data_IF_691853466672
#
_entry.id   IF_691853466672
#
_cell.length_a   1.000
_cell.length_b   1.000
_cell.length_c   1.000
_cell.angle_alpha   90.00
_cell.angle_beta   90.00
_cell.angle_gamma   90.00
#
_symmetry.space_group_name_H-M   'P 1'
#
loop_
_entity.id
_entity.type
_entity.pdbx_description
1 polymer ?
#
# COMPACT_ATOMS: atom_id res chain seq x y z
N UNK A 1 3.03 -3.05 1.01
CA UNK A 1 1.51 -3.15 0.23
C UNK A 1 0.75 -1.97 0.83
N UNK A 2 0.00 -1.31 0.06
CA UNK A 2 -1.40 -0.82 -0.34
C UNK A 2 -2.55 -1.17 -0.09
N UNK A 3 -3.48 -1.08 -0.03
CA UNK A 3 -4.64 -1.35 0.06
C UNK A 3 -5.62 -0.14 -0.17
N UNK A 4 -7.09 -0.46 -0.71
CA UNK A 4 -7.66 0.54 -0.75
C UNK A 4 -9.19 0.44 -0.70
N UNK A 5 -10.18 0.88 0.57
CA UNK A 5 -11.71 0.36 0.80
C UNK A 5 -12.54 0.81 -0.67
N UNK A 6 -13.32 -0.16 -0.26
CA UNK A 6 -14.43 -0.70 -1.76
C UNK A 6 -14.79 0.89 -1.93
N UNK A 7 -14.51 1.46 -3.22
CA UNK A 7 -15.25 2.60 -4.40
C UNK A 7 -16.62 2.93 -4.42
N UNK A 8 -17.79 2.02 -4.00
CA UNK A 8 -18.74 1.97 -3.97
C UNK A 8 -19.58 3.06 -3.86
N UNK A 9 -19.64 3.91 -3.70
CA UNK A 9 -20.06 5.53 -3.52
C UNK A 9 -19.31 6.54 -4.06
N UNK A 10 -18.51 6.38 -5.07
CA UNK A 10 -17.87 7.56 -5.71
C UNK A 10 -17.01 8.03 -6.68
N UNK A 11 -16.71 6.51 -7.80
CA UNK A 11 -16.28 6.54 -8.64
C UNK A 11 -16.94 6.04 -9.22
N UNK A 12 -17.52 5.95 -10.98
CA UNK A 12 -18.24 5.09 -11.61
C UNK A 12 -17.78 3.76 -11.93
N UNK A 13 -18.51 2.82 -12.66
CA UNK A 13 -17.71 1.48 -12.52
C UNK A 13 -17.54 2.21 -13.82
N UNK A 14 -15.91 1.45 -13.90
CA UNK A 14 -14.76 1.44 -14.87
C UNK A 14 -13.89 2.52 -14.74
N UNK A 15 -14.03 3.55 -13.55
CA UNK A 15 -12.66 4.33 -13.11
C UNK A 15 -11.77 3.67 -12.44
N UNK A 16 -12.25 2.61 -11.40
CA UNK A 16 -11.32 1.59 -10.70
C UNK A 16 -9.51 1.46 -11.44
N UNK A 17 -9.78 1.88 -12.74
CA UNK A 17 -8.36 1.38 -13.65
C UNK A 17 -7.36 2.91 -13.35
N UNK A 18 -8.42 3.80 -13.33
CA UNK A 18 -7.58 4.89 -13.64
C UNK A 18 -7.15 5.66 -12.31
N UNK A 19 -7.93 4.90 -11.10
CA UNK A 19 -7.87 5.29 -9.80
C UNK A 19 -6.57 4.53 -9.52
N UNK A 20 -6.40 3.22 -9.64
CA UNK A 20 -5.58 2.71 -9.83
C UNK A 20 -3.70 2.83 -10.61
N UNK A 21 -4.38 3.65 -11.81
CA UNK A 21 -2.60 3.94 -12.44
C UNK A 21 -2.44 5.51 -11.66
N UNK A 22 -3.41 6.45 -11.32
CA UNK A 22 -3.09 7.55 -10.55
C UNK A 22 -2.32 7.29 -8.76
N UNK A 23 -3.20 6.37 -8.23
CA UNK A 23 -2.05 6.19 -7.11
C UNK A 23 -0.87 5.20 -7.30
N UNK A 24 -0.53 4.68 -8.25
CA UNK A 24 0.54 4.05 -8.68
C UNK A 24 1.54 5.24 -9.18
N UNK A 25 1.00 6.00 -9.95
CA UNK A 25 2.20 7.40 -10.65
C UNK A 25 2.12 8.28 -9.47
N UNK A 26 1.20 8.75 -8.01
CA UNK A 26 1.85 8.89 -6.89
C UNK A 26 2.72 8.30 -6.02
N UNK A 27 2.49 6.80 -5.87
CA UNK A 27 3.33 6.06 -5.43
C UNK A 27 4.81 6.28 -5.95
N UNK A 28 5.03 6.31 -7.30
CA UNK A 28 6.74 6.11 -7.92
C UNK A 28 6.91 7.01 -7.62
N UNK A 29 6.47 8.88 -7.87
CA UNK A 29 6.81 10.48 -7.41
C UNK A 29 7.79 10.02 -6.19
N UNK A 30 6.91 9.43 -5.22
CA UNK A 30 6.94 9.68 -3.64
C UNK A 30 8.49 9.37 -3.19
N UNK A 31 8.02 7.98 -4.08
CA UNK A 31 9.37 6.83 -3.72
C UNK A 31 10.99 7.16 -4.48
N UNK A 32 10.83 7.46 -5.45
CA UNK A 32 11.83 7.92 -6.20
C UNK A 32 12.16 9.04 -5.65
N UNK A 33 11.98 10.09 -4.78
CA UNK A 33 12.51 11.03 -4.13
C UNK A 33 12.69 10.75 -2.79
N UNK A 34 12.88 9.44 -2.46
CA UNK A 34 13.34 8.79 -1.17
C UNK A 34 13.93 7.30 -0.95
N UNK A 35 14.26 6.50 -1.73
CA UNK A 35 14.64 5.28 -1.50
C UNK A 35 15.20 5.41 -3.35
N UNK A 36 16.66 5.00 -3.07
CA UNK A 36 17.71 4.92 -4.27
C UNK A 36 17.54 3.67 -4.75
N UNK A 37 16.69 2.45 -4.48
CA UNK A 37 16.44 1.22 -5.25
C UNK A 37 15.31 0.26 -4.84
N UNK A 38 14.51 1.04 -5.44
CA UNK A 38 13.13 0.87 -5.13
C UNK A 38 11.98 0.35 -6.47
N UNK A 39 10.50 -0.53 -6.24
CA UNK A 39 9.92 -0.90 -7.25
C UNK A 39 8.55 -0.84 -7.05
N UNK A 40 7.93 0.05 -7.71
CA UNK A 40 6.31 -0.34 -7.99
C UNK A 40 5.66 -1.39 -8.50
N UNK A 41 5.22 -2.24 -7.73
CA UNK A 41 4.65 -3.35 -7.68
C UNK A 41 2.81 -3.19 -8.28
N UNK A 42 2.15 -3.41 -9.18
CA UNK A 42 0.96 -3.31 -9.58
C UNK A 42 0.08 -4.79 -10.06
N UNK A 43 -0.25 -5.60 -8.88
CA UNK A 43 -0.68 -7.20 -8.85
C UNK A 43 -2.49 -6.77 -8.40
N UNK A 44 -3.04 -6.05 -9.50
CA UNK A 44 -4.22 -5.81 -8.81
C UNK A 44 -4.94 -5.35 -7.45
N UNK A 45 -3.51 -5.27 -7.03
CA UNK A 45 -3.18 -4.35 -5.18
C UNK A 45 -1.68 -3.63 -5.99
N UNK A 46 -1.79 -2.66 -5.08
CA UNK A 46 -0.12 -2.07 -5.46
C UNK A 46 1.13 -1.73 -4.31
N UNK A 47 2.04 -2.35 -4.59
CA UNK A 47 3.12 -2.70 -3.84
C UNK A 47 4.29 -2.07 -4.11
N UNK A 48 5.45 -2.20 -3.17
CA UNK A 48 6.53 -1.71 -2.98
C UNK A 48 7.69 -2.77 -2.50
N UNK A 49 8.72 -2.75 -3.58
CA UNK A 49 9.63 -3.74 -3.16
C UNK A 49 10.73 -2.41 -2.94
N UNK A 50 11.79 -2.64 -1.86
CA UNK A 50 12.87 -1.96 -1.37
C UNK A 50 13.77 -3.03 -1.14
N UNK A 51 14.82 -2.78 -2.40
CA UNK A 51 16.18 -3.19 -1.75
C UNK A 51 17.24 -2.11 -1.36
N UNK A 52 17.54 -2.50 -0.09
CA UNK A 52 18.41 -1.94 0.40
C UNK A 52 19.18 -2.59 1.41
N UNK A 53 21.20 -1.87 1.41
CA UNK A 53 22.23 -2.46 2.24
C UNK A 53 21.94 -2.52 3.40
N UNK A 54 22.29 -3.44 4.10
CA UNK A 54 22.34 -4.10 5.81
C UNK A 54 22.20 -2.76 6.78
N UNK A 55 22.01 -0.98 6.30
CA UNK A 55 21.34 -0.06 6.97
C UNK A 55 20.04 -0.22 6.99
N UNK A 56 19.18 -0.74 8.14
CA UNK A 56 18.56 -0.54 7.81
C UNK A 56 17.03 0.71 8.46
N UNK A 57 16.61 1.63 6.65
CA UNK A 57 16.26 2.84 7.32
C UNK A 57 14.59 3.02 7.32
N UNK A 58 14.58 2.23 8.56
CA UNK A 58 12.98 1.98 9.50
C UNK A 58 12.38 3.50 9.18
N UNK A 59 12.70 4.23 9.89
CA UNK A 59 12.33 5.36 10.04
C UNK A 59 11.79 6.41 8.89
N UNK A 60 12.59 5.96 7.45
CA UNK A 60 13.03 6.31 6.10
C UNK A 60 11.76 5.88 5.88
N UNK A 61 11.39 4.61 5.68
CA UNK A 61 10.53 3.70 5.37
C UNK A 61 8.94 4.42 6.00
N UNK A 62 9.09 4.32 7.20
CA UNK A 62 7.84 4.72 7.79
C UNK A 62 7.32 6.26 7.52
N UNK A 63 8.18 7.44 7.17
CA UNK A 63 8.38 8.48 6.66
C UNK A 63 7.64 8.48 5.24
N UNK A 64 8.39 7.69 4.66
CA UNK A 64 7.00 7.61 3.04
C UNK A 64 5.90 6.38 2.97
N UNK A 65 5.90 5.55 4.24
CA UNK A 65 4.31 5.06 4.16
C UNK A 65 3.32 6.52 4.22
N UNK A 66 3.89 7.55 5.86
CA UNK A 66 3.14 8.31 6.18
C UNK A 66 2.65 9.42 4.85
N UNK A 67 3.80 9.56 4.15
CA UNK A 67 3.40 10.32 2.92
C UNK A 67 2.76 9.72 1.87
N UNK A 68 2.82 8.80 1.72
CA UNK A 68 1.89 7.95 0.77
C UNK A 68 0.33 7.72 0.81
N UNK A 69 -0.04 7.64 2.49
CA UNK A 69 -1.00 7.43 2.94
C UNK A 69 -1.67 9.06 2.66
N UNK A 70 -1.13 10.14 3.66
CA UNK A 70 -1.43 11.05 3.07
C UNK A 70 -1.87 11.86 1.99
N UNK A 71 -0.83 11.49 1.06
CA UNK A 71 -0.93 11.82 -0.61
C UNK A 71 -2.16 11.20 -1.37
N UNK A 72 -2.28 10.38 -1.47
CA UNK A 72 -3.07 9.25 -1.52
C UNK A 72 -4.64 9.45 -0.66
N UNK A 73 -4.87 9.41 0.36
CA UNK A 73 -6.00 10.09 1.09
C UNK A 73 -6.79 11.15 0.34
N UNK A 74 -5.71 12.43 -0.01
CA UNK A 74 -5.78 13.77 -0.20
C UNK A 74 -6.28 13.91 -1.49
N UNK A 75 -5.39 13.20 -2.44
CA UNK A 75 -5.45 13.60 -4.12
C UNK A 75 -6.89 12.59 -4.32
N UNK A 76 -6.75 11.52 -3.76
CA UNK A 76 -7.51 10.61 -4.29
C UNK A 76 -8.93 10.28 -3.60
N UNK A 77 -9.26 11.41 -2.57
CA UNK A 77 -10.08 11.32 -1.77
C UNK A 77 -10.69 9.66 -0.89
N UNK A 78 -9.66 9.11 -0.84
CA UNK A 78 -10.00 7.39 -0.55
C UNK A 78 -9.04 7.23 0.88
N UNK A 79 -9.49 5.70 1.23
CA UNK A 79 -8.73 5.33 2.63
C UNK A 79 -7.70 4.33 1.93
N UNK A 80 -6.15 4.86 2.60
CA UNK A 80 -5.47 4.09 2.31
C UNK A 80 -4.63 3.58 3.41
N UNK A 81 -4.41 2.07 2.97
CA UNK A 81 -4.05 0.77 4.31
C UNK A 81 -2.41 0.53 3.64
N UNK A 82 -1.41 0.96 4.53
CA UNK A 82 0.16 0.05 4.56
C UNK A 82 0.38 -0.59 5.46
N UNK A 83 0.53 -2.25 4.73
CA UNK A 83 1.05 -2.90 5.29
C UNK A 83 2.52 -3.15 5.16
N UNK A 84 3.24 -3.03 6.01
CA UNK A 84 4.96 -3.65 5.73
C UNK A 84 5.42 -5.22 6.04
N UNK A 85 6.00 -5.52 5.26
CA UNK A 85 6.21 -7.04 5.66
C UNK A 85 7.66 -7.02 6.26
N UNK A 86 8.10 -8.03 6.79
CA UNK A 86 9.06 -8.59 7.43
C UNK A 86 10.53 -8.16 6.18
N UNK A 87 11.54 -7.88 6.29
CA UNK A 87 13.04 -7.50 5.77
C UNK A 87 12.90 -9.21 5.33
N UNK A 88 13.92 -9.67 4.20
CA UNK A 88 14.23 -11.21 3.94
C UNK A 88 15.91 -10.40 3.34
N UNK A 89 16.69 -11.11 3.23
CA UNK A 89 18.33 -11.53 2.83
C UNK A 89 17.87 -12.59 1.71
N UNK A 90 17.34 -13.54 1.14
CA UNK A 90 16.81 -14.24 0.19
C UNK A 90 15.53 -13.86 -0.63
N UNK A 91 16.72 -13.63 -1.64
CA UNK A 91 15.61 -13.45 -2.98
C UNK A 91 14.81 -14.50 -3.30
N UNK A 92 14.97 -15.48 -3.13
CA UNK A 92 13.76 -17.05 -3.39
C UNK A 92 12.35 -16.95 -2.35
N UNK A 93 12.53 -16.04 -1.25
CA UNK A 93 11.74 -15.63 -0.04
C UNK A 93 10.77 -14.41 -0.65
N UNK A 94 11.04 -13.37 -1.21
CA UNK A 94 10.16 -12.42 -1.55
C UNK A 94 8.83 -12.53 -1.61
N UNK A 95 8.45 -13.73 -2.70
CA UNK A 95 7.47 -13.88 -3.33
C UNK A 95 6.30 -14.67 -1.99
N UNK A 96 7.43 -15.77 -1.24
CA UNK A 96 6.62 -15.87 0.24
C UNK A 96 5.88 -14.75 0.68
N UNK A 97 7.12 -13.85 1.17
CA UNK A 97 6.66 -12.86 2.45
C UNK A 97 5.86 -11.80 1.45
N UNK A 98 5.48 -11.24 0.04
CA UNK A 98 4.64 -10.62 -0.21
C UNK A 98 3.35 -11.14 -0.06
N UNK A 99 3.16 -12.61 -0.61
CA UNK A 99 1.86 -13.08 0.18
C UNK A 99 1.53 -13.34 1.01
N UNK A 100 2.59 -13.13 2.14
CA UNK A 100 1.74 -12.95 3.39
C UNK A 100 1.40 -11.55 3.66
N UNK A 101 2.22 -10.95 3.02
CA UNK A 101 1.78 -9.40 3.52
C UNK A 101 0.08 -9.22 2.71
N UNK A 102 0.17 -10.03 1.56
CA UNK A 102 -1.07 -9.67 0.96
C UNK A 102 -2.54 -10.14 1.69
N UNK A 103 -2.20 -11.36 2.43
CA UNK A 103 -2.89 -11.88 3.61
C UNK A 103 -3.41 -11.67 4.44
N UNK A 104 -2.17 -10.84 4.97
CA UNK A 104 -2.60 -9.97 6.41
C UNK A 104 -3.16 -8.72 6.03
N UNK A 105 -3.32 -8.14 4.79
CA UNK A 105 -4.09 -6.81 4.21
C UNK A 105 -5.64 -7.05 4.19
N UNK A 106 -6.00 -8.50 3.99
CA UNK A 106 -6.99 -8.98 4.06
C UNK A 106 -7.52 -8.79 4.83
N UNK A 107 -6.80 -9.28 6.07
CA UNK A 107 -7.39 -9.35 7.73
C UNK A 107 -7.67 -8.32 7.97
N UNK A 108 -6.76 -6.77 7.75
CA UNK A 108 -6.90 -5.52 7.82
C UNK A 108 -8.10 -5.13 7.69
N UNK A 109 -8.39 -4.71 6.39
CA UNK A 109 -9.63 -4.52 5.61
C UNK A 109 -10.91 -5.27 6.41
N UNK A 110 -10.87 -6.41 7.01
CA UNK A 110 -12.14 -7.18 7.20
C UNK A 110 -12.13 -6.53 8.56
N UNK A 111 -11.28 -6.87 9.44
CA UNK A 111 -11.89 -5.87 10.89
C UNK A 111 -11.85 -4.60 10.61
N UNK A 112 -11.42 -3.44 9.97
CA UNK A 112 -11.80 -2.02 9.44
C UNK A 112 -13.58 -2.25 9.20
N UNK A 113 -13.75 -3.28 8.39
CA UNK A 113 -14.77 -3.42 7.76
C UNK A 113 -15.90 -3.92 8.85
N UNK A 114 -15.60 -4.83 9.60
CA UNK A 114 -16.59 -5.52 10.51
C UNK A 114 -16.34 -4.31 11.95
N UNK A 115 -15.70 -3.47 12.01
CA UNK A 115 -15.82 -2.14 13.21
C UNK A 115 -16.68 -1.04 12.94
N UNK A 116 -17.15 -0.76 11.40
CA UNK A 116 -18.58 -0.13 11.08
C UNK A 116 -19.87 -0.85 11.21
N UNK A 117 -19.81 -2.29 11.68
CA UNK A 117 -21.13 -2.85 11.73
C UNK A 117 -21.42 -2.48 13.13
N UNK A 118 -20.58 -2.68 14.50
CA UNK A 118 -21.21 -2.53 15.73
C UNK A 118 -21.34 -1.19 16.09
N UNK A 119 -21.07 -0.30 15.42
CA UNK A 119 -21.84 1.59 16.11
C UNK A 119 -23.15 1.38 15.45
N UNK A 120 -24.36 0.92 15.77
CA UNK A 120 -25.53 1.53 15.69
C UNK A 120 -26.00 0.37 16.35
N UNK A 121 -26.34 0.61 17.91
CA UNK A 121 -26.98 -0.32 19.11
C UNK A 121 -27.16 0.71 19.97
#
# INVERSE_FOLDING_TARGET
>A
MIGFESVLDRFNKGDEGLVTFAACNIMEEIIDKHLDQSYVINDLTLAILIVESETHHRDQIYSVCRELTFTINRLLRMWATVVIAPSTYNISQVAAVFEKAKSARRLCLTEKSGGAFLRQS
#
